data_IF_864205542354
#
_entry.id   IF_864205542354
#
_cell.length_a   1.000
_cell.length_b   1.000
_cell.length_c   1.000
_cell.angle_alpha   90.00
_cell.angle_beta   90.00
_cell.angle_gamma   90.00
#
_symmetry.space_group_name_H-M   'P 1'
#
loop_
_entity.id
_entity.type
_entity.pdbx_description
1 polymer ?
#
# COMPACT_ATOMS: atom_id res chain seq x y z
N UNK A 1 -18.17 10.65 -1.83
CA UNK A 1 -17.55 10.95 -2.61
C UNK A 1 -16.80 9.92 -3.80
N UNK A 2 -17.66 9.74 -5.06
CA UNK A 2 -17.55 9.00 -5.99
C UNK A 2 -15.84 9.27 -6.82
N UNK A 3 -14.46 8.70 -6.21
CA UNK A 3 -13.52 8.62 -7.09
C UNK A 3 -13.77 8.13 -8.02
N UNK A 4 -12.58 8.45 -8.94
CA UNK A 4 -12.93 8.06 -10.79
C UNK A 4 -12.67 6.32 -10.61
N UNK A 5 -12.89 5.72 -10.55
CA UNK A 5 -12.77 3.64 -10.87
C UNK A 5 -11.66 3.91 -12.37
N UNK A 6 -10.58 3.12 -11.56
CA UNK A 6 -9.50 2.83 -13.11
C UNK A 6 -9.30 1.67 -12.83
N UNK A 7 -9.50 0.83 -14.10
CA UNK A 7 -9.16 -0.55 -14.65
C UNK A 7 -7.87 -0.60 -14.43
N UNK A 8 -7.54 -1.71 -13.72
CA UNK A 8 -6.29 -2.14 -13.39
C UNK A 8 -5.98 -4.05 -13.95
N UNK A 9 -5.84 -4.06 -15.10
CA UNK A 9 -5.38 -5.53 -15.40
C UNK A 9 -4.09 -5.93 -15.29
N UNK A 10 -4.16 -7.17 -14.93
CA UNK A 10 -2.89 -8.03 -14.80
C UNK A 10 -3.01 -9.50 -15.36
N UNK A 11 -1.77 -9.90 -15.61
CA UNK A 11 -1.67 -11.54 -15.82
C UNK A 11 -1.74 -12.41 -14.51
N UNK A 12 -2.53 -13.26 -14.56
CA UNK A 12 -2.43 -14.11 -13.43
C UNK A 12 -2.10 -15.84 -13.84
N UNK A 13 -1.23 -16.38 -13.04
CA UNK A 13 -0.84 -17.78 -13.01
C UNK A 13 -2.09 -18.71 -12.98
N UNK A 14 -1.93 -19.46 -13.56
CA UNK A 14 -3.26 -20.49 -13.46
C UNK A 14 -3.90 -20.94 -11.88
N UNK A 15 -2.70 -21.23 -11.24
CA UNK A 15 -2.98 -22.01 -9.84
C UNK A 15 -4.02 -20.89 -9.35
N UNK A 16 -3.56 -20.02 -9.57
CA UNK A 16 -4.16 -18.00 -8.94
C UNK A 16 -5.76 -18.26 -8.92
N UNK A 17 -5.86 -18.43 -10.98
CA UNK A 17 -7.27 -18.39 -11.23
C UNK A 17 -8.29 -19.77 -10.91
N UNK A 18 -7.86 -20.98 -10.48
CA UNK A 18 -7.90 -22.01 -10.30
C UNK A 18 -8.47 -21.80 -9.04
N UNK A 19 -7.86 -21.11 -7.90
CA UNK A 19 -7.99 -21.25 -6.41
C UNK A 19 -9.22 -20.01 -5.95
N UNK A 20 -9.51 -18.85 -6.98
CA UNK A 20 -10.54 -18.07 -7.18
C UNK A 20 -11.55 -18.82 -7.80
N UNK A 21 -11.84 -19.90 -8.16
CA UNK A 21 -12.72 -20.42 -9.42
C UNK A 21 -14.46 -20.21 -8.22
N UNK A 22 -14.44 -20.71 -7.25
CA UNK A 22 -15.81 -20.53 -6.39
C UNK A 22 -15.78 -19.18 -5.58
N UNK A 23 -15.36 -18.44 -6.21
CA UNK A 23 -15.50 -16.98 -5.53
C UNK A 23 -16.75 -15.99 -6.21
N UNK A 24 -17.63 -16.06 -5.57
CA UNK A 24 -18.54 -15.07 -6.79
C UNK A 24 -18.52 -13.84 -7.21
N UNK A 25 -17.69 -13.19 -6.30
CA UNK A 25 -17.07 -11.49 -6.81
C UNK A 25 -15.63 -11.86 -6.78
N UNK A 26 -15.09 -11.78 -7.55
CA UNK A 26 -13.82 -12.25 -7.79
C UNK A 26 -12.95 -10.80 -7.42
N UNK A 27 -13.38 -9.80 -8.29
CA UNK A 27 -12.90 -8.49 -8.25
C UNK A 27 -12.84 -7.64 -6.83
N UNK A 28 -14.05 -8.13 -6.22
CA UNK A 28 -13.97 -7.62 -4.66
C UNK A 28 -13.42 -8.11 -4.03
N UNK A 29 -13.12 -9.62 -4.05
CA UNK A 29 -12.02 -10.39 -3.47
C UNK A 29 -10.74 -10.07 -3.35
N UNK A 30 -10.41 -9.79 -4.84
CA UNK A 30 -9.13 -8.83 -4.84
C UNK A 30 -9.16 -7.69 -4.62
N UNK A 31 -9.89 -6.97 -4.44
CA UNK A 31 -9.85 -5.37 -4.06
C UNK A 31 -9.62 -5.84 -2.55
N UNK A 32 -10.57 -6.42 -1.64
CA UNK A 32 -10.32 -6.74 -0.42
C UNK A 32 -8.45 -7.22 -0.13
N UNK A 33 -8.58 -8.03 -0.24
CA UNK A 33 -7.23 -8.60 -0.38
C UNK A 33 -5.84 -7.81 -0.43
N UNK A 34 -5.91 -7.00 -1.90
CA UNK A 34 -4.62 -6.04 -1.98
C UNK A 34 -4.84 -5.24 -0.95
N UNK A 35 -6.34 -4.32 -0.39
CA UNK A 35 -6.50 -3.17 0.54
C UNK A 35 -5.51 -3.93 2.24
N UNK A 36 -5.76 -4.81 2.33
CA UNK A 36 -5.71 -5.58 3.72
C UNK A 36 -3.89 -6.00 3.72
N UNK A 37 -3.72 -6.62 2.14
CA UNK A 37 -1.90 -6.11 1.83
C UNK A 37 -1.43 -4.80 2.23
N UNK A 38 -1.86 -4.14 1.70
CA UNK A 38 -1.56 -2.94 1.66
C UNK A 38 -1.88 -1.84 3.27
N UNK A 39 -2.27 -2.12 4.34
CA UNK A 39 -2.38 -1.90 5.31
C UNK A 39 -0.99 -2.31 6.17
N UNK A 40 -0.18 -2.95 6.14
CA UNK A 40 1.09 -3.31 6.91
C UNK A 40 2.22 -2.98 5.73
N UNK A 41 2.30 -2.35 5.04
CA UNK A 41 2.96 -2.16 3.67
C UNK A 41 4.17 -1.25 4.27
N UNK A 42 5.81 -1.26 4.12
CA UNK A 42 6.47 -0.34 4.72
C UNK A 42 6.24 0.56 3.33
N UNK A 43 5.92 1.95 4.14
CA UNK A 43 6.04 2.91 3.20
C UNK A 43 7.29 3.66 2.30
N UNK A 44 8.11 2.87 3.11
CA UNK A 44 9.80 3.72 2.12
C UNK A 44 9.92 2.44 0.99
N UNK A 45 9.86 1.23 1.09
CA UNK A 45 10.18 -0.20 0.65
C UNK A 45 9.02 -0.62 -0.60
N UNK A 46 7.95 0.27 -1.01
CA UNK A 46 7.09 -0.04 -2.14
C UNK A 46 6.55 -1.11 -1.51
N UNK A 47 6.44 -1.67 -0.46
CA UNK A 47 5.73 -3.12 -0.35
C UNK A 47 6.66 -4.30 -0.49
N UNK A 48 7.67 -4.33 -0.65
CA UNK A 48 8.88 -5.20 -0.59
C UNK A 48 8.94 -5.78 0.79
N UNK A 49 8.56 -4.58 2.08
CA UNK A 49 8.85 -5.27 3.34
C UNK A 49 7.16 -4.83 4.31
N UNK A 50 7.22 -5.72 4.92
CA UNK A 50 6.15 -5.26 5.56
C UNK A 50 6.87 -4.46 7.23
N UNK A 51 6.19 -4.00 8.04
CA UNK A 51 5.67 -3.43 9.30
C UNK A 51 4.94 -4.78 10.43
N UNK A 52 5.86 -4.87 11.27
CA UNK A 52 5.01 -5.81 11.93
C UNK A 52 4.04 -4.91 13.30
N UNK A 53 3.36 -5.35 13.66
CA UNK A 53 1.94 -4.67 14.65
C UNK A 53 2.68 -3.75 15.61
N UNK A 54 3.30 -3.64 16.07
CA UNK A 54 4.16 -2.64 16.74
C UNK A 54 5.22 -1.77 16.00
N UNK A 55 6.16 -1.45 15.04
CA UNK A 55 6.24 -0.96 13.51
C UNK A 55 5.38 -0.45 13.00
N UNK A 56 4.14 -0.79 12.69
CA UNK A 56 3.09 -0.14 12.23
C UNK A 56 2.53 0.77 13.18
N UNK A 57 2.54 0.57 14.62
CA UNK A 57 1.90 1.41 15.49
C UNK A 57 3.34 2.63 15.81
N UNK A 58 4.30 2.42 15.87
CA UNK A 58 5.12 3.39 15.96
C UNK A 58 5.38 4.39 14.47
N UNK A 59 5.21 3.95 13.56
CA UNK A 59 4.89 4.34 12.13
C UNK A 59 3.84 5.08 11.92
N UNK A 60 2.70 4.88 12.71
CA UNK A 60 1.70 5.50 12.69
C UNK A 60 1.68 6.91 13.35
N UNK A 61 2.17 6.58 14.21
CA UNK A 61 2.85 8.13 15.72
C UNK A 61 3.40 8.86 15.34
N UNK A 62 4.70 8.56 14.29
CA UNK A 62 6.24 8.84 13.17
C UNK A 62 5.59 10.15 12.11
N UNK A 63 4.05 9.27 11.51
CA UNK A 63 3.32 10.02 10.46
C UNK A 63 2.60 11.33 10.22
N UNK A 64 2.50 11.14 11.45
CA UNK A 64 1.52 12.38 12.64
C UNK A 64 2.42 13.85 12.39
N UNK A 65 3.84 13.71 12.02
CA UNK A 65 4.26 14.89 12.09
C UNK A 65 5.57 14.66 10.99
N UNK A 66 5.71 13.52 10.34
CA UNK A 66 6.57 13.22 9.28
C UNK A 66 5.56 12.42 7.92
N UNK A 67 6.34 12.82 6.49
CA UNK A 67 5.23 12.76 5.79
C UNK A 67 6.29 11.61 4.86
N UNK A 68 6.01 10.55 3.80
CA UNK A 68 6.91 10.53 2.77
C UNK A 68 6.76 11.19 1.54
N UNK A 69 7.72 11.87 1.24
CA UNK A 69 7.32 12.42 -0.16
C UNK A 69 8.52 11.77 -1.48
N UNK A 70 8.53 11.95 -2.79
CA UNK A 70 8.96 11.58 -3.70
C UNK A 70 10.37 12.60 -3.65
N UNK A 71 11.24 12.37 -3.94
CA UNK A 71 12.74 12.93 -3.96
C UNK A 71 13.02 13.64 -5.57
N UNK A 72 13.16 14.65 -5.85
CA UNK A 72 13.36 15.02 -6.88
C UNK A 72 14.79 15.15 -7.95
N UNK A 73 15.33 14.16 -6.83
CA UNK A 73 16.63 13.63 -7.37
C UNK A 73 16.97 12.25 -8.06
N UNK A 74 16.20 11.47 -7.38
CA UNK A 74 16.57 9.77 -7.46
C UNK A 74 14.81 9.48 -7.61
N UNK A 75 13.53 10.33 -7.74
CA UNK A 75 12.28 10.03 -7.73
C UNK A 75 12.15 8.89 -6.22
N UNK A 76 13.30 8.60 -5.57
CA UNK A 76 13.19 7.50 -3.86
C UNK A 76 11.87 7.97 -2.99
N UNK A 77 11.12 7.44 -2.45
CA UNK A 77 11.19 8.11 -1.67
C UNK A 77 11.50 8.94 -0.29
N UNK A 78 11.59 9.96 0.27
CA UNK A 78 11.92 10.29 1.28
C UNK A 78 11.16 10.97 2.74
N UNK A 79 11.93 10.80 3.88
CA UNK A 79 11.30 11.16 4.92
C UNK A 79 11.74 12.65 5.21
N UNK A 80 10.41 13.61 5.19
CA UNK A 80 10.38 15.15 5.53
C UNK A 80 9.65 15.41 7.03
N UNK A 81 10.35 16.00 7.93
CA UNK A 81 9.83 16.61 8.95
C UNK A 81 8.86 17.75 8.56
N UNK A 82 7.67 17.47 8.53
CA UNK A 82 6.47 18.76 8.99
C UNK A 82 6.68 19.91 9.73
N UNK A 83 6.79 19.10 10.98
CA UNK A 83 7.05 19.85 12.34
C UNK A 83 8.35 20.83 12.38
N UNK A 84 9.54 20.93 11.64
CA UNK A 84 10.69 21.82 11.42
C UNK A 84 10.32 22.61 10.29
N UNK A 85 9.25 22.95 9.79
CA UNK A 85 9.00 24.33 9.03
C UNK A 85 8.18 25.43 10.22
N UNK A 86 9.08 26.12 10.86
CA UNK A 86 8.93 26.60 11.52
C UNK A 86 9.88 28.06 11.26
#
# INVERSE_FOLDING_TARGET
MGGKQQIITFKAEEALVEAMGDIPNRSEFIRSAILAALEGVCPLCHGTGVLNPHQQRHWLEFSRTHSVERCSECDEGKLVCVAARG
#
